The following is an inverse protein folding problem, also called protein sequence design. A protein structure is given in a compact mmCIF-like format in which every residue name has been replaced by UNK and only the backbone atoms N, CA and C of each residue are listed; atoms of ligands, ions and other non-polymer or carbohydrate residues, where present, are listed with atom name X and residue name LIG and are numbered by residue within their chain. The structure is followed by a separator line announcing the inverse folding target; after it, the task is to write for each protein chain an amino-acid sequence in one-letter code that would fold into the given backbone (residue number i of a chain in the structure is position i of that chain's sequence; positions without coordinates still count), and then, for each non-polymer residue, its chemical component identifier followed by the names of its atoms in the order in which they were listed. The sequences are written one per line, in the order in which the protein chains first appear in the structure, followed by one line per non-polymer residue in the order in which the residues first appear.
data_IF_333813601041
#
_entry.id   IF_333813601041
#
_cell.length_a   1.000
_cell.length_b   1.000
_cell.length_c   1.000
_cell.angle_alpha   90.00
_cell.angle_beta   90.00
_cell.angle_gamma   90.00
#
_symmetry.space_group_name_H-M   'P 1'
#
loop_
_entity.id
_entity.type
_entity.pdbx_description
1 polymer ?
#
# COMPACT_ATOMS: atom_id res chain seq x y z
N UNK A 1 -1.13 -4.38 -37.70
CA UNK A 1 -1.11 -5.49 -35.86
C UNK A 1 -0.59 -4.27 -35.17
N UNK A 2 -1.18 -3.19 -34.82
CA UNK A 2 -0.50 -2.11 -33.73
C UNK A 2 0.03 -2.59 -32.56
N UNK A 3 1.66 -2.73 -32.31
CA UNK A 3 2.28 -3.28 -31.41
C UNK A 3 2.17 -2.37 -30.26
N UNK A 4 1.30 -2.77 -29.07
CA UNK A 4 0.80 -1.88 -27.84
C UNK A 4 2.07 -2.15 -27.14
N UNK A 5 2.76 -0.65 -27.27
CA UNK A 5 3.64 -0.17 -26.33
C UNK A 5 3.71 -0.81 -25.21
N UNK A 6 4.62 -1.83 -24.42
CA UNK A 6 4.62 -2.81 -23.75
C UNK A 6 4.56 -1.12 -22.28
N UNK A 7 3.44 -0.79 -21.42
CA UNK A 7 3.31 0.02 -20.51
C UNK A 7 4.36 -0.58 -19.00
N UNK A 8 5.26 0.14 -18.48
CA UNK A 8 6.04 0.29 -17.19
C UNK A 8 5.48 0.51 -15.95
N UNK A 9 5.38 -0.32 -15.05
CA UNK A 9 5.03 -0.05 -13.80
C UNK A 9 5.82 0.00 -12.51
N UNK A 10 5.65 0.50 -12.11
CA UNK A 10 6.83 0.28 -10.55
C UNK A 10 5.30 0.07 -9.45
N UNK A 11 5.78 -0.63 -8.40
CA UNK A 11 4.56 -1.08 -7.90
C UNK A 11 5.18 -0.82 -6.23
N UNK A 12 4.66 0.25 -5.81
CA UNK A 12 5.19 0.80 -4.36
C UNK A 12 4.25 0.10 -3.08
N UNK A 13 5.46 -0.22 -2.57
CA UNK A 13 5.17 -1.07 -1.43
C UNK A 13 3.85 -0.37 -0.13
N UNK A 14 4.01 -0.92 1.08
CA UNK A 14 3.50 -0.51 2.22
C UNK A 14 4.76 0.36 2.30
N UNK A 15 4.39 2.15 2.74
CA UNK A 15 5.69 2.91 3.33
C UNK A 15 5.47 3.36 4.83
N UNK A 16 4.08 3.21 4.87
CA UNK A 16 4.50 3.06 7.00
C UNK A 16 5.13 4.13 7.39
N UNK A 17 4.63 5.64 6.68
CA UNK A 17 5.39 6.66 7.08
C UNK A 17 4.57 6.96 8.75
N UNK A 18 5.37 8.17 9.40
CA UNK A 18 7.14 8.00 9.81
C UNK A 18 8.02 6.65 9.84
N UNK A 19 7.18 5.56 10.01
CA UNK A 19 8.35 3.93 10.04
C UNK A 19 8.90 3.66 9.16
N UNK A 20 9.08 4.06 8.06
CA UNK A 20 9.68 4.07 6.67
C UNK A 20 11.04 3.96 7.34
N UNK A 21 12.16 3.14 6.08
CA UNK A 21 13.42 3.24 6.06
C UNK A 21 13.95 4.34 4.91
N UNK A 22 14.91 5.34 5.97
CA UNK A 22 14.88 6.43 4.32
C UNK A 22 15.66 6.40 3.08
N UNK A 23 16.66 5.26 3.96
CA UNK A 23 17.86 4.95 3.00
C UNK A 23 17.21 3.91 2.03
N UNK A 24 16.34 3.21 2.26
CA UNK A 24 15.41 2.62 0.85
C UNK A 24 14.55 3.37 0.30
N UNK A 25 13.52 4.12 1.16
CA UNK A 25 12.63 5.36 0.17
C UNK A 25 13.54 6.26 -0.80
N UNK A 26 14.22 6.59 -0.32
CA UNK A 26 15.65 7.64 -1.28
C UNK A 26 15.94 6.64 -2.74
N UNK A 27 16.00 6.09 -2.44
CA UNK A 27 17.09 4.78 -3.44
C UNK A 27 15.53 4.36 -4.39
N UNK A 28 14.46 3.95 -3.65
CA UNK A 28 13.61 4.14 -4.44
C UNK A 28 13.30 5.09 -5.63
N UNK A 29 12.77 6.25 -4.84
CA UNK A 29 12.48 7.69 -5.30
C UNK A 29 13.77 7.56 -6.56
N UNK A 30 15.00 7.66 -6.49
CA UNK A 30 16.36 7.61 -7.70
C UNK A 30 15.83 6.41 -8.94
N UNK A 31 15.58 5.59 -8.47
CA UNK A 31 14.90 4.60 -9.61
C UNK A 31 13.74 4.66 -9.98
N UNK A 32 13.17 5.16 -9.48
CA UNK A 32 11.72 5.79 -10.05
C UNK A 32 12.22 7.07 -10.96
N UNK A 33 12.69 7.89 -10.88
CA UNK A 33 13.16 9.12 -11.87
C UNK A 33 14.07 8.64 -12.95
N UNK A 34 15.16 7.44 -12.39
CA UNK A 34 15.31 7.31 -13.83
C UNK A 34 15.09 6.32 -14.52
N UNK A 35 14.42 5.53 -13.85
CA UNK A 35 13.61 4.48 -14.82
C UNK A 35 12.62 4.92 -16.04
N UNK A 36 11.76 5.41 -15.63
CA UNK A 36 11.05 6.45 -16.28
C UNK A 36 9.89 5.86 -16.37
N UNK A 37 9.44 4.98 -15.40
CA UNK A 37 7.92 4.46 -15.56
C UNK A 37 6.71 4.91 -15.81
N UNK A 38 6.24 4.19 -16.79
CA UNK A 38 4.56 4.79 -17.17
C UNK A 38 3.31 5.33 -16.42
N UNK A 39 3.72 4.23 -14.90
CA UNK A 39 2.64 4.66 -13.92
C UNK A 39 3.26 4.17 -12.63
N UNK A 40 3.51 4.68 -11.30
CA UNK A 40 3.83 4.73 -10.28
C UNK A 40 2.51 3.87 -9.74
N UNK A 41 2.47 2.62 -8.81
CA UNK A 41 1.02 2.55 -8.30
C UNK A 41 1.43 2.03 -6.94
N UNK A 42 0.67 2.68 -6.21
CA UNK A 42 0.93 1.93 -4.22
C UNK A 42 -0.34 1.38 -3.95
N UNK A 43 0.44 0.70 -3.10
CA UNK A 43 -0.67 -0.45 -2.40
C UNK A 43 -1.35 -0.06 -1.74
N UNK A 44 -1.32 1.54 -0.83
CA UNK A 44 -1.94 1.80 0.27
C UNK A 44 -0.87 1.71 1.51
N UNK A 45 -1.29 1.88 2.50
CA UNK A 45 -0.54 2.20 4.02
C UNK A 45 0.94 3.02 4.00
N UNK A 46 0.41 3.85 2.63
CA UNK A 46 1.99 5.07 2.71
C UNK A 46 1.63 6.20 4.30
N UNK A 47 0.74 5.91 5.15
CA UNK A 47 0.78 6.49 6.22
C UNK A 47 0.46 5.12 7.09
N UNK A 48 1.87 5.22 8.43
CA UNK A 48 1.16 4.10 9.72
C UNK A 48 -0.09 5.04 10.60
N UNK A 49 -0.43 6.37 10.56
CA UNK A 49 -0.84 6.57 11.24
C UNK A 49 -1.17 6.27 12.92
N UNK A 50 -0.20 5.90 13.57
CA UNK A 50 0.73 5.29 14.91
C UNK A 50 -0.41 5.81 15.76
N UNK A 51 -0.71 7.54 15.95
CA UNK A 51 -1.20 8.31 16.82
C UNK A 51 -2.59 7.49 16.77
N UNK A 52 -2.79 7.47 16.05
CA UNK A 52 -4.56 6.90 15.14
C UNK A 52 -4.69 5.31 15.73
N UNK A 53 -3.86 4.61 15.93
CA UNK A 53 -3.46 3.18 16.20
C UNK A 53 -3.92 2.96 18.07
N UNK A 54 -4.75 2.02 18.10
CA UNK A 54 -5.42 1.10 19.56
C UNK A 54 -4.48 0.79 20.05
N UNK A 55 -3.13 0.39 19.60
CA UNK A 55 -1.96 -0.10 19.81
C UNK A 55 -1.14 1.10 21.22
N UNK A 56 -1.27 2.03 20.62
CA UNK A 56 -0.61 3.09 21.39
C UNK A 56 -1.39 4.23 22.39
N UNK A 57 -2.52 3.78 22.23
CA UNK A 57 -3.43 4.60 23.62
C UNK A 57 -2.79 4.27 24.88
N UNK A 58 -2.45 5.30 25.57
CA UNK A 58 -1.76 5.35 27.11
C UNK A 58 -0.16 5.33 26.85
N UNK A 59 0.21 4.97 25.73
CA UNK A 59 2.12 5.02 25.51
C UNK A 59 2.06 6.32 25.08
N UNK A 60 3.27 7.01 25.50
CA UNK A 60 4.46 8.02 24.84
C UNK A 60 3.68 8.12 23.01
N UNK A 61 3.98 7.27 22.43
CA UNK A 61 3.66 7.05 21.27
C UNK A 61 2.41 7.77 20.56
N UNK A 62 1.23 7.79 21.79
CA UNK A 62 0.08 8.39 21.35
C UNK A 62 0.29 9.98 21.01
N UNK A 63 1.50 10.26 21.64
CA UNK A 63 1.48 11.88 21.38
C UNK A 63 2.98 12.16 20.44
N UNK A 64 3.49 11.25 19.63
CA UNK A 64 5.14 11.29 19.84
C UNK A 64 5.09 12.04 18.80
N UNK A 65 3.88 12.06 17.45
CA UNK A 65 4.00 12.59 16.24
C UNK A 65 2.87 13.08 15.56
N UNK A 66 2.83 14.42 15.08
CA UNK A 66 1.33 15.03 14.80
C UNK A 66 0.96 14.28 13.31
N UNK A 67 -0.21 13.89 13.08
CA UNK A 67 -0.86 12.99 11.27
C UNK A 67 -0.86 14.50 10.68
N UNK A 68 -0.21 15.76 11.04
CA UNK A 68 0.12 16.47 10.19
C UNK A 68 1.69 16.29 9.53
N UNK A 69 2.71 16.32 10.46
CA UNK A 69 3.60 16.16 10.00
C UNK A 69 3.68 14.73 9.43
N UNK A 70 3.25 13.63 9.60
CA UNK A 70 2.95 12.04 9.40
C UNK A 70 2.47 12.39 7.38
N UNK A 71 1.72 13.13 7.42
CA UNK A 71 1.30 13.60 5.94
C UNK A 71 2.01 14.77 5.40
N UNK A 72 2.63 15.70 5.60
CA UNK A 72 3.45 16.12 5.22
C UNK A 72 4.43 15.60 4.44
N UNK A 73 5.56 14.37 5.18
CA UNK A 73 6.57 13.84 4.92
C UNK A 73 5.71 12.46 3.56
N UNK A 74 4.65 12.29 3.97
CA UNK A 74 3.89 11.42 3.07
C UNK A 74 3.85 11.81 1.44
N UNK A 75 3.41 13.29 1.36
CA UNK A 75 3.19 14.23 0.39
C UNK A 75 4.33 14.23 -0.21
N UNK A 76 5.39 14.40 0.26
CA UNK A 76 6.57 14.96 -0.14
C UNK A 76 7.51 13.37 -0.92
N UNK A 77 7.09 12.73 -0.49
CA UNK A 77 7.80 11.10 -0.57
C UNK A 77 6.72 10.67 -2.31
N UNK A 78 5.26 10.60 -1.82
CA UNK A 78 4.51 10.52 -2.66
C UNK A 78 4.89 11.44 -3.97
N UNK A 79 4.71 12.47 -3.74
CA UNK A 79 5.32 13.29 -5.39
C UNK A 79 6.72 12.83 -5.74
N UNK A 80 7.94 12.99 -5.29
CA UNK A 80 8.82 12.48 -5.55
C UNK A 80 9.17 11.35 -6.26
N UNK A 81 8.43 10.45 -5.89
CA UNK A 81 8.53 9.32 -6.67
C UNK A 81 7.45 8.74 -7.80
N UNK A 82 6.82 9.89 -8.18
CA UNK A 82 5.70 10.06 -9.09
C UNK A 82 4.50 9.18 -9.16
N UNK A 83 3.82 9.24 -7.92
CA UNK A 83 3.12 8.39 -7.82
C UNK A 83 1.92 8.55 -8.40
N UNK A 84 1.35 7.51 -9.03
CA UNK A 84 0.00 8.31 -10.11
C UNK A 84 -1.37 7.85 -9.45
N UNK A 85 -1.24 6.85 -8.78
CA UNK A 85 -2.53 5.88 -8.48
C UNK A 85 -2.03 5.30 -7.22
N UNK A 86 -2.87 5.38 -5.84
CA UNK A 86 -2.81 5.29 -4.80
C UNK A 86 -4.09 4.38 -4.74
N UNK A 87 -4.13 3.17 -3.77
CA UNK A 87 -5.40 2.62 -3.27
C UNK A 87 -5.42 2.44 -1.85
N UNK A 88 -6.97 2.60 -1.37
CA UNK A 88 -7.41 2.74 0.34
C UNK A 88 -7.10 1.37 1.13
N UNK A 89 -6.58 1.84 2.12
CA UNK A 89 -6.03 0.75 2.97
C UNK A 89 -6.82 0.76 4.05
N UNK A 90 -6.33 0.06 5.34
CA UNK A 90 -7.19 -0.70 6.41
C UNK A 90 -6.29 0.91 7.30
N UNK A 91 -5.26 1.44 6.88
CA UNK A 91 -4.51 2.54 8.10
C UNK A 91 -5.27 3.81 7.27
N UNK A 92 -5.50 4.23 5.91
CA UNK A 92 -6.28 5.26 5.77
C UNK A 92 -7.61 5.14 6.29
N UNK A 93 -8.30 3.62 6.74
CA UNK A 93 -9.75 4.00 7.43
C UNK A 93 -9.66 4.67 8.74
N UNK A 94 -8.07 4.12 9.34
CA UNK A 94 -8.16 4.77 10.99
C UNK A 94 -8.43 6.28 11.14
N UNK A 95 -8.53 7.35 10.07
CA UNK A 95 -9.08 8.81 10.22
C UNK A 95 -9.99 8.40 10.46
N UNK A 96 -11.09 8.20 10.08
CA UNK A 96 -12.69 7.67 9.37
C UNK A 96 -13.01 7.25 10.77
N UNK A 97 -12.18 5.87 11.20
CA UNK A 97 -12.68 4.97 12.26
C UNK A 97 -12.62 6.22 13.86
N UNK A 98 -11.63 6.98 13.94
CA UNK A 98 -11.08 7.57 15.22
C UNK A 98 -12.52 9.03 15.05
N UNK A 99 -12.32 10.00 14.01
CA UNK A 99 -13.22 10.57 13.94
C UNK A 99 -15.30 10.11 14.47
N UNK A 100 -15.13 8.48 13.77
CA UNK A 100 -16.52 8.22 14.07
C UNK A 100 -16.70 7.67 15.80
N UNK A 101 -15.60 7.11 16.35
CA UNK A 101 -15.43 6.89 17.56
C UNK A 101 -15.30 8.20 19.00
N UNK A 102 -14.77 9.63 18.80
CA UNK A 102 -14.08 10.34 18.97
C UNK A 102 -15.21 11.49 19.16
N UNK A 103 -15.15 11.92 17.76
CA UNK A 103 -15.74 13.17 17.44
C UNK A 103 -16.90 13.14 16.05
N UNK A 104 -17.72 12.60 16.34
CA UNK A 104 -18.86 11.63 15.05
C UNK A 104 -19.14 13.57 14.48
N UNK A 105 -19.54 14.49 15.06
CA UNK A 105 -19.64 15.73 14.43
C UNK A 105 -19.12 16.01 13.09
N UNK A 106 -17.59 15.51 13.06
CA UNK A 106 -16.61 16.18 12.34
C UNK A 106 -16.75 15.51 10.98
N UNK A 107 -17.61 13.91 11.18
CA UNK A 107 -17.45 13.28 9.43
C UNK A 107 -17.69 13.88 8.28
N UNK A 108 -18.79 14.94 9.13
CA UNK A 108 -19.37 15.99 7.63
C UNK A 108 -18.47 16.84 7.12
N UNK A 109 -17.45 17.12 7.34
CA UNK A 109 -16.09 18.24 6.92
C UNK A 109 -15.78 17.75 5.96
N UNK A 110 -15.47 17.83 4.78
CA UNK A 110 -14.96 17.72 3.58
C UNK A 110 -12.96 17.61 3.46
N UNK A 111 -12.81 18.64 4.57
CA UNK A 111 -11.08 18.51 4.83
C UNK A 111 -10.68 16.91 5.77
N UNK A 112 -11.93 16.99 6.11
CA UNK A 112 -11.29 15.13 6.48
C UNK A 112 -11.87 13.94 6.09
N UNK A 113 -12.14 14.24 4.64
CA UNK A 113 -12.25 13.47 3.82
C UNK A 113 -10.90 12.58 3.79
N UNK A 114 -10.44 11.52 3.64
CA UNK A 114 -8.81 10.94 3.47
C UNK A 114 -8.11 11.35 2.32
N UNK A 115 -8.83 11.08 0.90
CA UNK A 115 -8.13 11.74 -0.38
C UNK A 115 -8.08 13.28 -0.21
N UNK A 116 -8.86 14.24 0.88
CA UNK A 116 -8.50 15.79 0.92
C UNK A 116 -7.56 15.93 1.74
N UNK A 117 -7.82 15.18 3.23
CA UNK A 117 -6.86 15.49 4.01
C UNK A 117 -5.51 15.00 3.45
N UNK A 118 -5.21 14.40 2.55
CA UNK A 118 -3.84 13.87 1.63
C UNK A 118 -3.76 15.01 0.73
N UNK A 119 -4.95 15.59 0.29
CA UNK A 119 -4.62 16.56 -1.07
C UNK A 119 -4.09 16.05 -2.19
N UNK A 120 -4.49 14.67 -2.36
CA UNK A 120 -4.24 13.38 -3.57
C UNK A 120 -4.60 14.22 -4.89
N UNK A 121 -5.38 14.83 -5.26
CA UNK A 121 -5.76 15.97 -6.46
C UNK A 121 -4.84 16.87 -6.46
N UNK A 122 -4.40 17.84 -5.63
CA UNK A 122 -3.25 18.36 -6.12
C UNK A 122 -2.01 17.80 -6.01
N UNK A 123 -1.87 17.12 -5.64
CA UNK A 123 -0.35 16.19 -6.16
C UNK A 123 -0.60 15.18 -7.19
N UNK A 124 -1.40 15.55 -7.99
CA UNK A 124 -2.26 14.50 -9.23
C UNK A 124 -2.02 13.16 -9.34
N UNK A 125 -2.31 12.60 -8.00
CA UNK A 125 -2.66 10.96 -7.84
C UNK A 125 -4.04 10.99 -7.67
N UNK A 126 -4.52 9.38 -8.18
CA UNK A 126 -5.86 9.21 -8.18
C UNK A 126 -6.25 8.14 -7.19
N UNK A 127 -7.12 8.54 -6.17
CA UNK A 127 -7.07 7.56 -5.12
C UNK A 127 -8.35 6.98 -5.29
N UNK A 128 -8.21 5.79 -5.01
CA UNK A 128 -9.01 4.14 -5.48
C UNK A 128 -9.36 3.80 -3.97
N UNK A 129 -11.29 3.71 -3.95
CA UNK A 129 -11.89 3.29 -2.99
C UNK A 129 -11.76 2.04 -2.65
N UNK A 130 -10.99 1.05 -3.50
CA UNK A 130 -11.64 -0.05 -4.00
C UNK A 130 -10.48 -0.82 -5.00
N UNK A 131 -10.45 -2.08 -5.15
CA UNK A 131 -8.97 -2.75 -6.03
C UNK A 131 -10.13 -2.11 -7.25
N UNK A 132 -9.16 -2.65 -8.16
CA UNK A 132 -9.37 -1.81 -9.68
C UNK A 132 -8.24 -2.16 -10.76
N UNK A 133 -8.84 -2.43 -11.88
CA UNK A 133 -7.82 -3.15 -13.11
C UNK A 133 -7.03 -2.08 -13.21
N UNK A 134 -5.48 -1.94 -13.22
CA UNK A 134 -4.78 -1.34 -13.62
C UNK A 134 -3.85 -1.40 -15.10
N UNK A 135 -3.83 -3.04 -15.22
CA UNK A 135 -3.80 -3.52 -16.60
C UNK A 135 -4.90 -4.65 -16.92
N UNK A 136 -5.00 -4.75 -18.25
CA UNK A 136 -5.47 -5.96 -18.69
C UNK A 136 -5.43 -7.21 -17.65
N UNK A 137 -6.18 -7.88 -17.07
CA UNK A 137 -6.35 -9.03 -16.17
C UNK A 137 -5.70 -9.26 -14.60
N UNK A 138 -5.18 -7.45 -14.21
CA UNK A 138 -4.33 -7.40 -13.32
C UNK A 138 -4.88 -6.46 -12.35
N UNK A 139 -5.54 -6.80 -11.38
CA UNK A 139 -5.55 -5.97 -10.41
C UNK A 139 -4.94 -5.13 -8.60
N UNK A 140 -4.95 -4.24 -8.87
CA UNK A 140 -4.62 -3.83 -7.35
C UNK A 140 -5.23 -4.05 -6.64
N UNK A 141 -4.82 -4.30 -5.52
CA UNK A 141 -5.78 -4.14 -4.16
C UNK A 141 -4.67 -3.92 -3.22
N UNK A 142 -5.50 -3.47 -1.78
CA UNK A 142 -4.39 -3.17 -0.46
C UNK A 142 -3.72 -4.56 -0.05
N UNK A 143 -5.08 -5.71 0.23
CA UNK A 143 -4.93 -6.95 0.53
C UNK A 143 -5.90 -7.43 1.95
N UNK A 144 -6.24 -6.36 2.44
CA UNK A 144 -6.68 -6.48 3.75
C UNK A 144 -8.34 -6.95 3.55
N UNK A 145 -8.93 -7.01 1.74
CA UNK A 145 -9.75 -7.63 1.37
C UNK A 145 -10.28 -9.28 1.42
N UNK A 146 -9.02 -9.66 1.75
CA UNK A 146 -8.50 -11.38 2.13
C UNK A 146 -8.27 -11.66 3.44
N UNK A 147 -8.03 -12.86 3.30
CA UNK A 147 -8.03 -13.82 4.80
C UNK A 147 -6.43 -13.70 4.39
N UNK A 148 -5.53 -12.80 5.41
CA UNK A 148 -3.94 -13.32 5.67
C UNK A 148 -3.54 -14.82 5.30
N UNK A 149 -2.51 -14.81 4.83
CA UNK A 149 -1.80 -16.29 4.70
C UNK A 149 -0.52 -16.07 5.61
N UNK A 150 0.14 -17.02 5.88
CA UNK A 150 1.59 -17.09 6.81
C UNK A 150 2.58 -17.16 5.81
N UNK A 151 2.26 -17.26 4.71
CA UNK A 151 3.28 -17.42 3.26
C UNK A 151 3.31 -16.59 1.98
N UNK A 152 4.22 -16.05 1.78
CA UNK A 152 4.76 -14.64 1.01
C UNK A 152 3.92 -15.01 -0.70
N UNK A 153 2.83 -13.98 -0.62
CA UNK A 153 2.48 -14.37 -2.63
C UNK A 153 1.14 -14.99 -2.26
N UNK A 154 0.83 -15.64 -1.05
CA UNK A 154 -0.67 -16.69 -0.98
C UNK A 154 -1.71 -15.99 -0.80
N UNK A 155 -1.45 -14.44 -0.02
CA UNK A 155 -3.06 -13.36 0.31
C UNK A 155 -3.61 -13.39 -1.06
N UNK A 156 -2.44 -12.87 -1.64
CA UNK A 156 -2.84 -12.13 -3.35
C UNK A 156 -3.47 -13.46 -4.25
N UNK A 157 -2.21 -14.38 -3.92
CA UNK A 157 -3.22 -15.65 -4.57
C UNK A 157 -4.13 -15.99 -4.57
N UNK A 158 -4.80 -16.34 -3.46
CA UNK A 158 -6.01 -16.50 -2.97
C UNK A 158 -7.45 -15.44 -3.31
N UNK A 159 -6.94 -14.03 -3.40
CA UNK A 159 -7.92 -12.88 -3.73
C UNK A 159 -8.03 -12.89 -5.54
N UNK A 160 -6.49 -13.49 -5.56
CA UNK A 160 -6.54 -13.49 -7.88
C UNK A 160 -7.51 -14.97 -7.91
N UNK A 161 -7.75 -15.77 -7.27
CA UNK A 161 -8.62 -17.33 -7.44
C UNK A 161 -9.62 -16.67 -7.46
N UNK A 162 -10.32 -15.81 -6.07
CA UNK A 162 -11.69 -15.60 -5.79
C UNK A 162 -12.17 -14.79 -6.91
N UNK A 163 -11.12 -13.47 -7.40
CA UNK A 163 -11.32 -12.41 -8.49
C UNK A 163 -11.53 -13.34 -9.87
N UNK A 164 -10.37 -14.31 -10.81
CA UNK A 164 -10.15 -14.93 -11.29
C UNK A 164 -8.90 -14.23 -12.09
N UNK A 165 -8.27 -13.29 -11.73
CA UNK A 165 -7.54 -12.11 -12.37
C UNK A 165 -6.52 -12.33 -11.38
N UNK A 166 -5.21 -12.07 -12.29
CA UNK A 166 -3.91 -11.48 -11.12
C UNK A 166 -4.29 -10.66 -10.34
N UNK A 167 -3.72 -10.60 -8.86
CA UNK A 167 -4.00 -9.71 -8.10
C UNK A 167 -2.14 -9.14 -7.57
N UNK A 168 -2.24 -7.83 -7.13
CA UNK A 168 -1.04 -7.46 -6.65
C UNK A 168 -1.35 -6.93 -5.43
N UNK A 169 -0.69 -6.81 -4.12
CA UNK A 169 -1.45 -6.15 -3.10
C UNK A 169 -0.12 -6.03 -1.66
N UNK A 170 -0.30 -4.99 -1.21
CA UNK A 170 0.53 -4.81 0.49
C UNK A 170 0.16 -5.78 1.30
N UNK A 171 -0.58 -4.75 2.25
CA UNK A 171 -0.67 -5.14 3.85
C UNK A 171 -0.21 -6.21 4.58
N UNK A 172 0.11 -7.07 4.27
CA UNK A 172 0.75 -8.40 4.68
C UNK A 172 2.55 -8.53 5.02
N UNK A 173 2.72 -7.23 4.71
CA UNK A 173 4.56 -7.10 4.67
C UNK A 173 5.06 -7.88 4.27
N UNK A 174 4.49 -8.69 3.32
CA UNK A 174 5.59 -10.33 2.89
C UNK A 174 5.92 -9.55 1.50
N UNK A 175 6.70 -9.94 0.74
CA UNK A 175 7.39 -9.64 -0.44
C UNK A 175 7.31 -11.31 -0.77
N UNK A 176 6.64 -11.58 -2.32
CA UNK A 176 6.87 -12.60 -3.19
C UNK A 176 5.36 -13.20 -3.94
N UNK A 177 5.94 -13.68 -5.10
CA UNK A 177 5.18 -13.75 -6.53
C UNK A 177 4.78 -15.75 -6.51
N UNK A 178 3.45 -15.85 -6.87
CA UNK A 178 3.26 -17.04 -6.92
C UNK A 178 2.02 -17.16 -8.06
N UNK A 179 2.21 -18.24 -8.56
CA UNK A 179 0.91 -18.46 -9.90
C UNK A 179 -0.42 -19.64 -9.34
N UNK A 180 -0.98 -19.86 -9.96
CA UNK A 180 -1.99 -20.92 -10.02
C UNK A 180 -2.38 -20.83 -11.70
N UNK A 181 -2.34 -22.47 -12.13
CA UNK A 181 -2.63 -22.50 -13.30
C UNK A 181 -3.87 -23.28 -13.29
N UNK A 182 -4.98 -22.82 -14.79
CA UNK A 182 -6.03 -23.78 -14.97
C UNK A 182 -5.71 -24.08 -16.30
N UNK A 183 -6.70 -25.18 -16.47
CA UNK A 183 -6.92 -26.00 -17.85
C UNK A 183 -6.51 -27.18 -18.43
N UNK A 184 -7.23 -27.69 -19.52
CA UNK A 184 -6.86 -28.67 -20.11
C UNK A 184 -6.88 -28.92 -21.52
N UNK A 185 -6.36 -30.29 -22.04
CA UNK A 185 -5.78 -30.19 -23.28
C UNK A 185 -5.31 -29.29 -24.12
N UNK A 186 -4.07 -28.68 -23.83
CA UNK A 186 -3.31 -27.93 -24.05
C UNK A 186 -3.81 -26.33 -24.14
N UNK A 187 -4.97 -25.63 -23.42
CA UNK A 187 -5.15 -24.37 -23.39
C UNK A 187 -5.46 -24.07 -21.42
N UNK A 188 -4.57 -23.85 -21.51
CA UNK A 188 -4.19 -23.24 -20.14
C UNK A 188 -4.54 -21.73 -19.87
N UNK A 189 -4.87 -21.29 -18.39
CA UNK A 189 -4.93 -20.01 -18.60
C UNK A 189 -4.04 -19.45 -16.87
N UNK A 190 -3.18 -18.63 -16.82
CA UNK A 190 -2.46 -18.22 -15.64
C UNK A 190 -2.94 -16.93 -15.22
N UNK A 191 -3.21 -17.52 -13.90
CA UNK A 191 -3.40 -15.99 -13.02
C UNK A 191 -1.97 -15.72 -11.74
N UNK A 192 -1.71 -14.95 -11.19
CA UNK A 192 -0.17 -14.23 -10.52
C UNK A 192 -1.51 -13.62 -9.25
N UNK A 193 -0.43 -13.95 -8.41
CA UNK A 193 -0.37 -13.41 -6.52
C UNK A 193 0.90 -12.39 -6.88
N UNK A 194 1.04 -11.48 -6.15
CA UNK A 194 2.39 -10.69 -5.82
C UNK A 194 2.04 -10.18 -4.74
N UNK A 195 2.62 -9.97 -3.87
CA UNK A 195 2.79 -9.09 -2.54
C UNK A 195 4.02 -8.52 -2.48
N UNK A 196 4.00 -7.42 -2.90
CA UNK A 196 4.61 -6.02 -2.81
C UNK A 196 5.76 -6.05 -1.82
N UNK A 197 5.67 -6.36 -0.08
CA UNK A 197 6.67 -6.39 0.76
C UNK A 197 6.58 -4.40 1.32
N UNK A 198 7.32 -4.09 1.73
CA UNK A 198 7.00 -2.83 2.72
C UNK A 198 8.44 -2.44 2.88
N UNK A 199 8.32 -1.24 3.43
CA UNK A 199 9.75 0.13 3.46
C UNK A 199 9.65 0.53 4.57
N UNK A 200 9.23 -0.22 5.85
CA UNK A 200 9.49 0.26 7.23
C UNK A 200 11.10 0.32 7.73
N UNK A 201 11.30 0.80 8.65
CA UNK A 201 12.91 0.43 9.17
C UNK A 201 12.39 -0.28 10.90
N UNK A 202 12.45 -1.70 9.69
CA UNK A 202 12.84 -2.74 10.70
C UNK A 202 13.11 -2.80 12.04
N UNK A 203 14.31 -2.27 12.38
CA UNK A 203 15.82 -2.33 12.97
C UNK A 203 15.29 -1.26 13.78
N UNK A 204 14.80 0.11 13.68
CA UNK A 204 15.03 1.37 14.64
C UNK A 204 13.49 1.41 14.34
N UNK A 205 12.09 1.22 13.80
CA UNK A 205 10.98 2.04 13.98
C UNK A 205 9.69 0.92 14.45
N UNK A 206 9.83 -0.25 14.38
CA UNK A 206 8.89 -1.45 13.96
C UNK A 206 8.82 -2.22 15.65
N UNK A 207 9.16 -0.80 16.57
CA UNK A 207 8.89 -1.15 17.89
C UNK A 207 7.90 -1.84 18.35
N UNK A 208 6.65 -1.91 17.61
CA UNK A 208 5.06 -2.93 18.16
C UNK A 208 5.40 -4.45 17.80
N UNK A 209 6.74 -4.51 16.96
CA UNK A 209 7.10 -5.99 16.70
C UNK A 209 7.94 -6.51 17.94
N UNK A 210 8.17 -6.09 18.71
CA UNK A 210 8.93 -6.56 20.03
C UNK A 210 9.55 -7.38 20.43
N UNK A 211 9.29 -8.72 20.35
CA UNK A 211 10.38 -10.10 20.64
C UNK A 211 9.80 -10.65 19.13
N UNK A 212 8.31 -10.59 18.60
CA UNK A 212 8.08 -11.48 17.59
C UNK A 212 9.01 -11.41 16.33
N UNK A 213 9.44 -12.74 15.97
CA UNK A 213 10.11 -12.89 14.87
C UNK A 213 8.89 -12.50 13.47
N UNK A 214 8.47 -11.58 12.73
CA UNK A 214 7.65 -11.51 11.71
C UNK A 214 8.50 -11.86 10.30
N UNK A 215 7.90 -12.74 9.74
CA UNK A 215 8.47 -13.00 8.13
C UNK A 215 7.67 -11.94 7.08
N UNK A 216 8.72 -11.25 7.31
CA UNK A 216 8.00 -9.52 6.83
C UNK A 216 9.60 -9.19 6.38
N UNK A 217 9.61 -8.83 4.60
CA UNK A 217 10.50 -8.36 3.80
C UNK A 217 10.14 -7.26 3.22
N UNK A 218 11.61 -6.27 3.43
CA UNK A 218 11.80 -4.85 2.70
C UNK A 218 12.19 -5.03 1.56
N UNK A 219 11.01 -4.54 0.43
CA UNK A 219 11.67 -4.55 -1.06
C UNK A 219 10.22 -3.83 -2.10
N UNK A 220 10.47 -4.02 -3.11
CA UNK A 220 9.00 -3.24 -3.82
C UNK A 220 9.07 -4.48 -5.35
#
# INVERSE_FOLDING_TARGET
MTIKANRRYLITPDLQIPLHHPKAVSNLIKMSKHEKFDFVLNVGDELDMTSQSRWVKGTKTEFAETLHDERSIAQDILFDLGTTDIIRSNHTDRLFTTLLKGAPSLLGLPELVFEKFMAYSDLGIRFHKRAYEFERGFFLAHGDEGVMSKHAGITALNLAKKWGNSVVCGHTHRQGATRHQTGLNGRYSTIWGIEAGHLMDMKNKASYLKYASADWNMGF
#
